data_IF_009759242836
#
_entry.id   IF_009759242836
#
_cell.length_a   1.000
_cell.length_b   1.000
_cell.length_c   1.000
_cell.angle_alpha   90.00
_cell.angle_beta   90.00
_cell.angle_gamma   90.00
#
_symmetry.space_group_name_H-M   'P 1'
#
loop_
_entity.id
_entity.type
_entity.pdbx_description
1 polymer ?
#
# COMPACT_ATOMS: atom_id res chain seq x y z
N UNK A 1 -24.15 26.05 -13.77
CA UNK A 1 -24.04 25.87 -12.43
C UNK A 1 -23.99 25.06 -11.52
N UNK A 2 -23.44 23.63 -12.56
CA UNK A 2 -23.54 22.38 -11.80
C UNK A 2 -22.11 21.65 -10.83
N UNK A 3 -20.93 22.72 -11.62
CA UNK A 3 -19.74 21.98 -11.10
C UNK A 3 -19.30 21.94 -10.36
N UNK A 4 -19.65 22.40 -8.71
CA UNK A 4 -19.19 21.85 -7.10
C UNK A 4 -19.38 21.34 -6.78
N UNK A 5 -21.01 20.24 -6.89
CA UNK A 5 -21.56 19.16 -6.72
C UNK A 5 -21.05 18.23 -7.04
N UNK A 6 -20.72 18.30 -8.17
CA UNK A 6 -20.23 17.34 -8.87
C UNK A 6 -18.55 17.00 -8.55
N UNK A 7 -18.11 17.56 -8.88
CA UNK A 7 -16.48 17.96 -7.86
C UNK A 7 -16.42 17.77 -6.66
N UNK A 8 -17.05 17.91 -5.69
CA UNK A 8 -17.56 17.68 -4.51
C UNK A 8 -17.77 15.77 -4.03
N UNK A 9 -18.46 15.43 -5.23
CA UNK A 9 -18.50 13.76 -5.32
C UNK A 9 -17.80 12.83 -5.57
N UNK A 10 -17.04 13.38 -6.69
CA UNK A 10 -15.40 12.84 -6.80
C UNK A 10 -14.59 12.67 -5.93
N UNK A 11 -14.21 14.15 -5.33
CA UNK A 11 -13.61 14.16 -4.28
C UNK A 11 -13.76 13.08 -3.30
N UNK A 12 -15.08 13.15 -2.71
CA UNK A 12 -15.05 11.82 -1.65
C UNK A 12 -14.78 10.60 -2.02
N UNK A 13 -15.39 10.08 -3.51
CA UNK A 13 -15.18 8.68 -3.67
C UNK A 13 -13.44 8.88 -3.83
N UNK A 14 -13.11 9.34 -4.17
CA UNK A 14 -11.30 9.66 -3.83
C UNK A 14 -10.67 9.16 -2.71
N UNK A 15 -11.57 9.89 -1.80
CA UNK A 15 -10.93 9.69 -0.31
C UNK A 15 -11.29 8.03 -0.23
N UNK A 16 -12.40 7.94 -0.24
CA UNK A 16 -12.97 6.69 -0.01
C UNK A 16 -11.91 5.60 -0.91
N UNK A 17 -11.85 5.24 -1.92
CA UNK A 17 -10.78 4.39 -2.80
C UNK A 17 -9.47 4.41 -2.00
N UNK A 18 -8.71 6.10 -1.93
CA UNK A 18 -7.55 6.03 -1.03
C UNK A 18 -7.43 5.56 0.42
N UNK A 19 -8.48 5.61 1.27
CA UNK A 19 -9.01 5.15 2.63
C UNK A 19 -8.89 3.27 2.33
N UNK A 20 -9.46 2.80 1.63
CA UNK A 20 -9.92 1.10 0.82
C UNK A 20 -8.30 0.52 1.03
N UNK A 21 -7.37 1.53 -0.24
CA UNK A 21 -6.55 1.45 -0.32
C UNK A 21 -5.15 1.26 0.84
N UNK A 22 -5.19 2.31 1.91
CA UNK A 22 -4.62 2.40 2.82
C UNK A 22 -4.92 0.98 4.14
N UNK A 23 -5.63 0.85 4.15
CA UNK A 23 -6.09 -0.08 5.42
C UNK A 23 -5.88 -1.69 4.07
N UNK A 24 -6.01 -2.13 2.87
CA UNK A 24 -5.92 -2.66 2.36
C UNK A 24 -4.04 -3.42 2.84
N UNK A 25 -3.46 -2.39 2.61
CA UNK A 25 -1.95 -1.89 2.31
C UNK A 25 -1.19 -2.65 3.75
N UNK A 26 -1.90 -2.29 4.94
CA UNK A 26 -2.10 -2.07 6.45
C UNK A 26 -2.34 -3.67 6.82
N UNK A 27 -3.16 -4.38 6.46
CA UNK A 27 -3.51 -6.01 6.14
C UNK A 27 -2.56 -6.76 5.68
N UNK A 28 -2.29 -6.39 4.87
CA UNK A 28 -1.06 -6.92 3.62
C UNK A 28 0.27 -6.90 4.71
N UNK A 29 0.86 -5.85 5.15
CA UNK A 29 1.73 -5.77 6.20
C UNK A 29 1.57 -6.38 7.62
N UNK A 30 -0.06 -6.50 7.75
CA UNK A 30 0.24 -7.14 9.20
C UNK A 30 0.47 -8.96 9.13
N UNK A 31 -0.11 -9.48 8.11
CA UNK A 31 0.17 -10.57 7.29
C UNK A 31 1.57 -10.97 6.87
N UNK A 32 2.29 -10.01 6.28
CA UNK A 32 4.06 -10.07 6.44
C UNK A 32 4.60 -10.40 7.97
N UNK A 33 3.80 -9.63 8.74
CA UNK A 33 4.37 -9.76 9.97
C UNK A 33 4.65 -11.21 10.58
N UNK A 34 2.91 -11.46 10.22
CA UNK A 34 2.57 -12.55 10.94
C UNK A 34 3.53 -13.81 10.29
N UNK A 35 3.50 -14.14 9.40
CA UNK A 35 3.55 -14.91 8.17
C UNK A 35 5.31 -15.52 8.64
N UNK A 36 6.43 -14.09 9.40
CA UNK A 36 7.81 -14.54 9.78
C UNK A 36 8.68 -14.85 8.42
N UNK A 37 9.87 -15.10 8.70
CA UNK A 37 10.79 -15.05 7.82
C UNK A 37 11.49 -16.09 8.31
N UNK A 38 11.65 -17.06 7.40
CA UNK A 38 12.46 -18.70 7.74
C UNK A 38 13.58 -18.62 6.96
N UNK A 39 14.88 -18.49 7.48
CA UNK A 39 16.39 -19.05 6.78
C UNK A 39 16.58 -19.71 6.50
N UNK A 40 16.62 -20.67 5.63
CA UNK A 40 17.41 -21.94 5.52
C UNK A 40 18.38 -22.10 6.37
N UNK A 41 18.70 -23.21 7.33
CA UNK A 41 19.69 -23.75 7.76
C UNK A 41 20.82 -24.35 6.72
N UNK A 42 22.25 -24.85 7.02
CA UNK A 42 22.61 -23.73 7.21
C UNK A 42 22.52 -22.59 6.28
N UNK A 43 22.86 -21.57 6.88
CA UNK A 43 22.84 -19.77 5.97
C UNK A 43 23.96 -19.87 4.83
N UNK A 44 23.38 -19.68 3.81
CA UNK A 44 24.58 -19.91 2.62
C UNK A 44 23.95 -18.10 1.89
N UNK A 45 25.10 -17.65 1.43
CA UNK A 45 25.37 -16.31 1.06
C UNK A 45 23.77 -16.46 -0.01
N UNK A 46 23.97 -17.17 -1.11
CA UNK A 46 22.64 -17.10 -1.56
C UNK A 46 20.86 -17.16 -0.98
N UNK A 47 21.05 -18.48 -0.16
CA UNK A 47 20.25 -18.09 0.83
C UNK A 47 19.29 -17.19 1.27
N UNK A 48 20.60 -15.66 1.80
CA UNK A 48 20.19 -14.69 2.28
C UNK A 48 19.80 -13.62 1.51
N UNK A 49 20.51 -13.71 0.38
CA UNK A 49 20.37 -12.87 -0.83
C UNK A 49 19.02 -12.81 -1.62
N UNK A 50 18.57 -14.08 -1.37
CA UNK A 50 17.05 -14.80 -2.31
C UNK A 50 16.16 -14.42 -0.67
N UNK A 51 16.44 -14.51 0.21
CA UNK A 51 15.16 -13.94 1.17
C UNK A 51 15.18 -12.55 1.37
N UNK A 52 16.27 -11.63 1.22
CA UNK A 52 16.40 -9.99 1.19
C UNK A 52 15.56 -9.55 -0.20
N UNK A 53 15.93 -10.57 -1.05
CA UNK A 53 15.12 -9.77 -2.51
C UNK A 53 13.57 -10.07 -2.02
N UNK A 54 12.93 -11.54 -1.55
CA UNK A 54 11.74 -11.50 -1.48
C UNK A 54 11.23 -10.50 -0.55
N UNK A 55 11.75 -10.10 0.60
CA UNK A 55 11.28 -9.02 1.39
C UNK A 55 11.46 -7.93 0.83
N UNK A 56 12.68 -7.19 0.63
CA UNK A 56 11.84 -6.06 -0.65
C UNK A 56 10.86 -6.03 -1.79
N UNK A 57 10.97 -7.13 -2.22
CA UNK A 57 10.39 -7.10 -3.36
C UNK A 57 8.36 -6.61 -2.89
N UNK A 58 8.57 -7.79 -1.91
CA UNK A 58 6.91 -7.46 -0.94
C UNK A 58 6.19 -6.32 -0.15
N UNK A 59 7.45 -5.56 0.40
CA UNK A 59 7.61 -4.49 1.20
C UNK A 59 7.30 -3.54 0.48
N UNK A 60 8.37 -3.04 -1.02
CA UNK A 60 8.10 -2.21 -2.05
C UNK A 60 6.43 -2.17 -3.09
N UNK A 61 5.87 -3.45 -3.15
CA UNK A 61 4.93 -3.67 -3.18
C UNK A 61 3.47 -2.67 -2.56
N UNK A 62 3.71 -3.08 -1.21
CA UNK A 62 2.92 -2.49 -0.24
C UNK A 62 2.89 -1.50 -0.32
N UNK A 63 4.43 -1.06 -0.27
CA UNK A 63 4.71 0.69 -0.20
C UNK A 63 3.68 1.49 -1.55
N UNK A 64 3.86 1.20 -2.55
CA UNK A 64 3.57 1.54 -3.85
C UNK A 64 1.95 1.66 -3.58
N UNK A 65 1.30 0.77 -2.75
CA UNK A 65 0.13 0.55 -2.67
C UNK A 65 -0.75 1.58 -1.20
N UNK A 66 0.04 2.00 -0.52
CA UNK A 66 0.17 2.42 0.50
C UNK A 66 0.43 4.14 -0.13
N UNK A 67 1.41 4.07 -1.04
CA UNK A 67 1.49 5.28 -1.53
C UNK A 67 0.01 5.95 -2.44
N UNK A 68 0.01 5.44 -3.41
CA UNK A 68 -1.06 5.49 -4.25
C UNK A 68 -2.28 6.06 -3.36
N UNK A 69 -3.10 5.23 -2.43
CA UNK A 69 -3.76 5.55 -1.28
C UNK A 69 -3.83 7.09 -1.27
N UNK A 70 -2.50 7.51 -0.28
CA UNK A 70 -1.99 8.44 0.34
C UNK A 70 -2.44 9.87 -1.27
N UNK A 71 -1.83 9.63 -2.23
CA UNK A 71 -2.09 10.36 -3.37
C UNK A 71 -3.73 10.42 -3.62
N UNK A 72 -4.51 8.99 -3.54
CA UNK A 72 -6.10 9.94 -3.76
C UNK A 72 -6.53 10.34 -2.86
N UNK A 73 -6.46 10.57 -1.71
CA UNK A 73 -7.18 10.69 -0.89
C UNK A 73 -6.47 12.59 -0.67
N UNK A 74 -5.31 12.60 -1.05
CA UNK A 74 -4.91 14.40 -0.68
C UNK A 74 -5.39 15.02 -2.25
N UNK A 75 -5.80 14.18 -3.38
CA UNK A 75 -6.37 14.49 -4.53
C UNK A 75 -7.72 15.06 -4.41
N UNK A 76 -8.71 13.79 -3.60
CA UNK A 76 -9.87 13.99 -3.09
C UNK A 76 -9.84 14.91 -2.35
N UNK A 77 -9.11 15.48 -1.00
CA UNK A 77 -9.09 16.59 -0.17
C UNK A 77 -8.69 18.12 -1.27
N UNK A 78 -8.25 17.97 -2.30
CA UNK A 78 -8.18 18.89 -3.10
C UNK A 78 -9.30 19.26 -4.48
N UNK A 79 -10.02 18.53 -4.20
CA UNK A 79 -11.12 18.05 -5.21
C UNK A 79 -12.75 18.48 -4.17
N UNK A 80 -12.72 18.88 -3.36
CA UNK A 80 -13.81 18.92 -2.28
C UNK A 80 -13.14 21.03 -2.01
#
# INVERSE_FOLDING_TARGET
MSSSATKRRIGLVLIGIGIALLLVASVLAYIELLTGISIPQPPSLESVLYVLAVVTYKVAFIAVIAWAGAILITRGLQAL
#
